data_IF_918500995953
#
_entry.id   IF_918500995953
#
_cell.length_a   1.000
_cell.length_b   1.000
_cell.length_c   1.000
_cell.angle_alpha   90.00
_cell.angle_beta   90.00
_cell.angle_gamma   90.00
#
_symmetry.space_group_name_H-M   'P 1'
#
loop_
_entity.id
_entity.type
_entity.pdbx_description
1 polymer ?
#
# COMPACT_ATOMS: atom_id res chain seq x y z
N UNK A 1 -4.86 -19.91 -22.48
CA UNK A 1 -3.62 -20.74 -22.62
C UNK A 1 -3.18 -21.66 -21.32
N UNK A 2 -3.53 -22.62 -21.51
CA UNK A 2 -3.92 -24.01 -20.09
C UNK A 2 -2.00 -24.35 -20.46
N UNK A 3 -1.38 -24.32 -19.58
CA UNK A 3 0.40 -24.83 -19.34
C UNK A 3 0.50 -26.43 -19.16
N UNK A 4 -0.76 -26.85 -18.38
CA UNK A 4 -0.88 -28.21 -18.41
C UNK A 4 -0.69 -29.25 -19.45
N UNK A 5 -1.55 -28.87 -20.37
CA UNK A 5 -0.96 -29.51 -21.79
C UNK A 5 -0.08 -29.47 -22.87
N UNK A 6 1.04 -29.13 -22.64
CA UNK A 6 2.57 -29.16 -22.87
C UNK A 6 2.95 -30.26 -22.58
N UNK A 7 2.73 -31.42 -23.37
CA UNK A 7 3.18 -32.88 -23.16
C UNK A 7 4.62 -33.07 -23.06
N UNK A 8 5.55 -32.90 -22.51
CA UNK A 8 6.84 -32.67 -23.24
C UNK A 8 7.42 -34.43 -23.03
N UNK A 9 6.37 -35.08 -22.34
CA UNK A 9 6.61 -36.58 -22.70
C UNK A 9 7.35 -37.35 -24.07
N UNK A 10 7.02 -36.85 -24.75
CA UNK A 10 7.87 -37.14 -26.38
C UNK A 10 8.97 -37.07 -27.03
N UNK A 11 9.76 -36.29 -26.27
CA UNK A 11 11.04 -35.35 -26.57
C UNK A 11 11.90 -35.74 -25.52
N UNK A 12 13.12 -36.05 -26.11
CA UNK A 12 14.20 -36.58 -25.45
C UNK A 12 15.35 -35.35 -25.20
N UNK A 13 14.53 -34.41 -24.15
CA UNK A 13 15.52 -33.42 -23.65
C UNK A 13 16.63 -34.42 -22.98
N UNK A 14 17.75 -33.14 -23.36
CA UNK A 14 19.21 -33.08 -22.25
C UNK A 14 18.30 -32.83 -20.60
N UNK A 15 19.03 -33.19 -19.54
CA UNK A 15 18.96 -32.72 -18.23
C UNK A 15 19.26 -30.96 -18.28
N UNK A 16 20.02 -30.10 -18.66
CA UNK A 16 20.39 -28.83 -19.13
C UNK A 16 19.32 -28.41 -20.15
N UNK A 17 18.57 -29.07 -21.29
CA UNK A 17 17.36 -28.12 -21.74
C UNK A 17 16.06 -28.39 -21.24
N UNK A 18 15.83 -29.51 -20.03
CA UNK A 18 14.58 -29.64 -19.25
C UNK A 18 14.93 -28.52 -18.08
N UNK A 19 16.15 -27.99 -17.52
CA UNK A 19 15.82 -27.07 -16.29
C UNK A 19 16.17 -25.99 -17.09
N UNK A 20 16.55 -25.72 -18.52
CA UNK A 20 16.28 -24.42 -19.29
C UNK A 20 14.68 -24.02 -19.42
N UNK A 21 14.44 -25.06 -19.85
CA UNK A 21 12.54 -24.77 -20.16
C UNK A 21 12.05 -24.49 -18.88
N UNK A 22 12.13 -25.17 -17.58
CA UNK A 22 11.09 -25.10 -16.39
C UNK A 22 11.78 -23.68 -15.96
N UNK A 23 13.16 -23.22 -15.80
CA UNK A 23 13.52 -22.06 -15.48
C UNK A 23 12.73 -20.75 -16.37
N UNK A 24 12.99 -20.85 -17.72
CA UNK A 24 11.91 -20.21 -18.78
C UNK A 24 10.26 -19.74 -18.35
N UNK A 25 9.41 -21.44 -18.07
CA UNK A 25 8.09 -21.21 -18.00
C UNK A 25 8.13 -20.45 -16.38
N UNK A 26 8.36 -20.98 -15.57
CA UNK A 26 8.69 -19.70 -14.32
C UNK A 26 9.13 -18.63 -14.01
N UNK A 27 9.94 -18.27 -15.16
CA UNK A 27 10.03 -16.61 -15.32
C UNK A 27 9.19 -16.07 -16.61
N UNK A 28 8.68 -16.63 -17.13
CA UNK A 28 7.55 -16.26 -17.95
C UNK A 28 5.78 -16.32 -17.13
N UNK A 29 5.49 -17.43 -15.90
CA UNK A 29 4.86 -17.33 -15.25
C UNK A 29 4.88 -16.52 -14.40
N UNK A 30 6.08 -15.84 -13.98
CA UNK A 30 6.02 -14.87 -12.79
C UNK A 30 5.99 -13.35 -13.63
N UNK A 31 6.30 -13.55 -14.75
CA UNK A 31 5.89 -11.70 -15.64
C UNK A 31 4.41 -12.03 -16.04
N UNK A 32 3.75 -12.98 -16.66
CA UNK A 32 2.35 -13.09 -16.51
C UNK A 32 1.57 -12.49 -15.33
N UNK A 33 1.77 -12.91 -14.13
CA UNK A 33 1.18 -12.59 -13.54
C UNK A 33 1.70 -11.42 -12.60
N UNK A 34 3.06 -10.63 -12.64
CA UNK A 34 2.90 -9.09 -12.87
C UNK A 34 1.89 -8.36 -13.62
N UNK A 35 1.53 -9.04 -15.08
CA UNK A 35 0.61 -8.27 -15.90
C UNK A 35 -1.15 -8.82 -15.00
N UNK A 36 -1.16 -9.57 -14.47
CA UNK A 36 -2.42 -10.03 -13.79
C UNK A 36 -2.42 -8.45 -12.23
N UNK A 37 -0.81 -8.52 -11.55
CA UNK A 37 -0.92 -7.25 -10.72
C UNK A 37 -1.39 -5.73 -10.77
N UNK A 38 -1.89 -5.60 -9.81
CA UNK A 38 -2.00 -3.65 -10.06
C UNK A 38 -0.85 -3.20 -9.91
N UNK A 39 -0.75 -2.22 -11.28
CA UNK A 39 0.28 -1.90 -11.09
C UNK A 39 0.15 -0.55 -10.57
N UNK A 40 -1.14 0.32 -10.79
CA UNK A 40 -1.37 1.14 -10.18
C UNK A 40 -2.15 1.13 -9.23
N UNK A 41 -2.10 1.71 -7.81
CA UNK A 41 -3.39 1.36 -6.68
C UNK A 41 -3.65 2.23 -6.25
N UNK A 42 -4.90 2.64 -5.62
CA UNK A 42 -4.99 3.86 -4.66
C UNK A 42 -5.39 3.28 -3.21
N UNK A 43 -4.41 4.11 -2.46
CA UNK A 43 -4.82 3.78 -0.93
C UNK A 43 -5.61 3.89 -0.59
N UNK A 44 -6.54 2.66 -0.05
CA UNK A 44 -7.97 2.84 0.63
C UNK A 44 -7.71 2.80 2.58
N UNK A 45 -6.94 1.76 2.64
CA UNK A 45 -6.96 1.82 3.91
C UNK A 45 -5.42 2.05 4.61
N UNK A 46 -5.07 1.82 5.50
CA UNK A 46 -3.58 2.03 5.91
C UNK A 46 -3.26 2.06 7.88
N UNK A 47 -2.87 0.59 7.78
CA UNK A 47 -2.67 -0.25 9.14
C UNK A 47 -1.12 -0.31 9.35
N UNK A 48 -0.65 0.15 10.18
CA UNK A 48 0.72 0.15 10.55
C UNK A 48 1.57 -0.05 8.75
N UNK A 49 2.60 -1.55 8.76
CA UNK A 49 2.96 -1.67 7.78
C UNK A 49 2.08 -2.02 6.65
N UNK A 50 0.71 -2.46 6.99
CA UNK A 50 -0.26 -2.92 6.25
C UNK A 50 -0.68 -1.72 5.27
N UNK A 51 -0.84 -1.72 3.94
CA UNK A 51 -1.22 -1.16 3.35
C UNK A 51 -2.50 -2.02 2.83
N UNK A 52 -3.79 -1.35 2.36
CA UNK A 52 -4.96 -1.60 1.35
C UNK A 52 -5.44 -0.95 0.17
N UNK A 53 -4.56 -1.44 -1.02
CA UNK A 53 -4.87 -1.14 -2.47
C UNK A 53 -6.36 -1.11 -3.15
N UNK A 54 -7.04 -0.06 -3.58
CA UNK A 54 -8.03 -0.32 -4.43
C UNK A 54 -7.21 -0.46 -6.29
N UNK A 55 -7.88 -0.92 -6.49
CA UNK A 55 -7.45 -1.50 -8.02
C UNK A 55 -8.46 -0.56 -8.64
N UNK A 56 -7.88 0.41 -9.48
CA UNK A 56 -9.12 1.28 -10.13
C UNK A 56 -9.87 0.52 -11.66
N UNK A 57 -8.92 -0.72 -12.32
CA UNK A 57 -9.63 -1.03 -13.34
C UNK A 57 -10.79 -2.32 -12.86
N UNK A 58 -10.53 -2.98 -11.83
CA UNK A 58 -11.66 -3.55 -11.60
C UNK A 58 -12.14 -3.68 -10.45
N UNK A 59 -11.67 -2.75 -9.14
CA UNK A 59 -12.35 -3.11 -8.13
C UNK A 59 -11.95 -3.70 -6.85
N UNK A 60 -10.97 -4.51 -6.91
CA UNK A 60 -10.64 -5.25 -5.93
C UNK A 60 -9.37 -4.66 -4.94
N UNK A 61 -9.70 -5.23 -4.11
CA UNK A 61 -9.03 -4.61 -2.76
C UNK A 61 -7.67 -5.34 -2.63
N UNK A 62 -6.41 -4.95 -2.75
CA UNK A 62 -5.39 -5.49 -2.18
C UNK A 62 -4.58 -5.67 -1.31
N UNK A 63 -4.26 -6.39 -0.26
CA UNK A 63 -3.44 -5.76 1.03
C UNK A 63 -1.55 -6.22 0.73
N UNK A 64 -1.13 -5.40 0.69
CA UNK A 64 0.02 -5.29 0.77
C UNK A 64 0.90 -4.45 1.50
N UNK A 65 2.00 -5.02 2.16
CA UNK A 65 2.97 -4.96 3.41
C UNK A 65 4.44 -3.51 2.93
N UNK A 66 4.09 -2.56 3.53
CA UNK A 66 5.53 -1.88 3.54
C UNK A 66 6.65 -2.09 4.45
N UNK A 67 7.62 -2.27 3.60
CA UNK A 67 9.08 -2.03 4.55
C UNK A 67 10.01 -1.11 4.29
N UNK A 68 10.60 -0.58 5.28
CA UNK A 68 11.48 0.88 4.98
C UNK A 68 12.75 0.80 5.06
N UNK A 69 12.83 -0.63 6.43
CA UNK A 69 14.14 -0.73 7.00
C UNK A 69 14.52 -2.54 7.04
N UNK A 70 15.57 -3.24 6.71
CA UNK A 70 15.86 -4.16 7.21
C UNK A 70 15.01 -4.94 8.68
N UNK A 71 15.02 -4.07 9.47
CA UNK A 71 14.41 -3.94 10.23
C UNK A 71 12.74 -4.37 10.48
N UNK A 72 12.18 -3.41 9.78
CA UNK A 72 10.89 -3.69 9.36
C UNK A 72 10.20 -5.03 9.00
N UNK A 73 11.50 -5.12 7.68
CA UNK A 73 11.32 -6.62 6.89
C UNK A 73 11.04 -7.90 8.07
N UNK A 74 12.58 -7.74 8.87
CA UNK A 74 12.30 -8.63 9.79
C UNK A 74 10.63 -8.94 10.90
N UNK A 75 10.86 -7.90 11.04
CA UNK A 75 9.20 -7.81 11.94
C UNK A 75 8.41 -8.58 11.01
N UNK A 76 8.39 -7.97 10.25
CA UNK A 76 7.08 -8.75 9.26
C UNK A 76 7.40 -10.52 8.89
N UNK A 77 8.65 -10.95 8.63
CA UNK A 77 8.79 -12.05 8.58
C UNK A 77 8.47 -12.82 9.69
N UNK A 78 8.69 -12.42 10.98
CA UNK A 78 8.62 -12.69 12.48
C UNK A 78 7.54 -12.70 12.77
N UNK A 79 6.28 -12.39 12.17
CA UNK A 79 4.66 -12.19 11.91
C UNK A 79 3.79 -13.02 10.84
N UNK A 80 4.49 -14.05 9.99
CA UNK A 80 4.87 -15.05 9.29
C UNK A 80 4.62 -14.36 7.89
N UNK A 81 4.64 -13.13 7.38
CA UNK A 81 4.15 -12.13 6.28
C UNK A 81 5.13 -12.32 5.24
N UNK A 82 5.33 -13.37 4.04
CA UNK A 82 6.59 -13.39 3.51
C UNK A 82 6.61 -12.78 1.81
N UNK A 83 5.06 -12.34 1.71
CA UNK A 83 4.10 -12.36 0.53
C UNK A 83 4.07 -10.94 0.01
N UNK A 84 3.98 -9.88 -1.21
CA UNK A 84 3.42 -8.74 -1.29
C UNK A 84 3.96 -7.82 -0.78
N UNK A 85 5.35 -7.71 -0.24
CA UNK A 85 6.33 -7.22 0.64
C UNK A 85 6.94 -6.00 -0.30
N UNK A 86 7.05 -5.06 -0.03
CA UNK A 86 7.34 -3.56 -1.21
C UNK A 86 8.47 -2.76 -0.11
N UNK A 87 9.54 -2.34 -0.67
CA UNK A 87 9.82 -1.21 -0.30
C UNK A 87 9.56 0.01 -0.63
N UNK A 88 9.35 0.90 0.41
CA UNK A 88 9.28 1.83 0.02
C UNK A 88 10.25 3.00 1.22
N UNK A 89 10.75 4.47 0.39
CA UNK A 89 11.29 5.42 1.07
C UNK A 89 10.60 5.62 2.14
N UNK A 90 11.31 5.95 3.81
CA UNK A 90 10.64 5.94 4.68
C UNK A 90 10.16 7.50 4.70
N UNK A 91 10.37 8.53 4.46
CA UNK A 91 9.27 10.04 4.21
C UNK A 91 8.18 9.25 3.60
N UNK A 92 8.41 8.99 2.63
CA UNK A 92 7.46 8.61 1.96
C UNK A 92 6.32 7.52 2.75
N UNK A 93 6.56 6.82 2.96
CA UNK A 93 5.58 5.85 3.91
C UNK A 93 5.13 6.78 4.82
N UNK A 94 5.60 7.77 5.46
CA UNK A 94 5.07 8.19 6.87
C UNK A 94 4.35 9.15 6.45
N UNK A 95 4.42 9.82 5.18
CA UNK A 95 3.39 10.61 4.36
C UNK A 95 2.43 10.71 3.77
N UNK A 96 2.37 9.28 3.80
CA UNK A 96 1.06 8.15 2.95
C UNK A 96 -0.26 8.70 3.29
N UNK A 97 -1.26 8.62 2.96
CA UNK A 97 -2.51 8.71 3.36
C UNK A 97 -3.59 7.98 2.51
N UNK A 98 -4.45 8.15 2.78
CA UNK A 98 -5.91 7.25 2.24
C UNK A 98 -6.34 8.55 0.94
N UNK A 99 -6.45 7.64 -0.41
CA UNK A 99 -5.92 8.55 -1.26
C UNK A 99 -5.09 8.55 -2.35
N UNK A 100 -4.51 8.62 -1.80
CA UNK A 100 -2.87 8.71 -2.46
C UNK A 100 -2.66 7.44 -3.62
N UNK A 101 -2.16 7.71 -4.89
CA UNK A 101 -2.20 6.89 -5.77
C UNK A 101 -0.68 6.43 -5.63
N UNK A 102 -0.35 5.19 -6.02
CA UNK A 102 0.57 4.45 -5.63
C UNK A 102 1.33 3.78 -6.76
N UNK A 103 2.03 3.28 -7.04
CA UNK A 103 3.11 2.16 -8.62
C UNK A 103 3.47 1.56 -7.72
N UNK A 104 3.17 0.12 -8.27
CA UNK A 104 3.95 -1.16 -7.82
C UNK A 104 4.77 -0.99 -8.84
N UNK A 105 6.43 -1.20 -8.43
CA UNK A 105 7.69 -1.57 -9.54
C UNK A 105 8.33 -2.30 -9.62
N UNK A 106 8.14 -3.75 -9.02
CA UNK A 106 8.59 -4.97 -8.81
C UNK A 106 8.72 -5.29 -7.41
N UNK A 107 9.79 -4.91 -7.04
CA UNK A 107 10.11 -5.06 -5.20
C UNK A 107 9.40 -3.47 -4.42
N UNK A 108 9.26 -2.66 -5.21
CA UNK A 108 9.35 -1.35 -4.63
C UNK A 108 7.54 -0.88 -5.16
N UNK A 109 7.56 0.20 -3.83
CA UNK A 109 6.36 0.68 -3.93
C UNK A 109 6.34 2.27 -3.92
N UNK A 110 6.28 2.87 -4.98
CA UNK A 110 6.07 4.68 -5.07
C UNK A 110 5.17 5.03 -5.21
N UNK A 111 5.26 6.63 -5.32
CA UNK A 111 4.38 7.39 -4.83
C UNK A 111 3.73 7.87 -6.44
N UNK A 112 2.89 7.71 -6.92
CA UNK A 112 2.37 7.94 -8.20
C UNK A 112 1.66 9.83 -8.38
N UNK A 113 2.04 10.16 -9.36
CA UNK A 113 1.45 11.32 -9.24
C UNK A 113 0.81 11.72 -10.79
N UNK A 114 0.86 10.64 -11.95
CA UNK A 114 -0.04 10.61 -13.13
C UNK A 114 -1.40 10.03 -12.49
N UNK A 115 -2.29 10.58 -13.55
CA UNK A 115 -3.31 10.48 -13.62
C UNK A 115 -3.93 9.03 -13.84
N UNK A 116 -5.21 8.42 -13.82
CA UNK A 116 -5.76 7.33 -12.91
C UNK A 116 -6.99 7.35 -13.87
N UNK A 117 -7.14 6.40 -14.79
CA UNK A 117 -8.50 6.24 -15.44
C UNK A 117 -9.55 5.38 -14.28
N UNK A 118 -10.51 5.37 -14.18
CA UNK A 118 -11.20 4.69 -13.18
C UNK A 118 -12.35 3.48 -13.96
N UNK A 119 -12.27 2.43 -14.48
CA UNK A 119 -12.87 2.13 -15.53
C UNK A 119 -14.33 0.54 -14.63
N UNK A 120 -14.11 0.54 -13.42
CA UNK A 120 -14.67 0.22 -12.51
C UNK A 120 -15.64 0.43 -11.59
N UNK A 121 -17.23 0.75 -12.21
CA UNK A 121 -17.62 1.44 -11.21
C UNK A 121 -17.86 1.43 -9.78
N UNK A 122 -17.41 -0.04 -8.92
CA UNK A 122 -17.23 -0.40 -8.01
C UNK A 122 -16.20 0.24 -7.05
N UNK A 123 -14.71 0.29 -8.23
CA UNK A 123 -13.70 1.51 -7.84
C UNK A 123 -14.58 2.70 -7.95
N UNK A 124 -15.15 3.02 -8.47
CA UNK A 124 -15.56 4.72 -8.51
C UNK A 124 -16.38 5.28 -7.37
N UNK A 125 -17.40 3.94 -6.64
CA UNK A 125 -18.43 4.38 -5.76
C UNK A 125 -17.37 3.76 -4.02
N UNK A 126 -16.77 3.39 -4.16
CA UNK A 126 -15.32 3.58 -2.88
C UNK A 126 -14.78 4.16 -3.33
N UNK A 127 -13.89 5.12 -4.04
CA UNK A 127 -13.22 6.26 -4.29
C UNK A 127 -14.27 6.92 -4.12
N UNK A 128 -15.39 7.46 -4.17
CA UNK A 128 -16.46 8.52 -4.20
C UNK A 128 -16.78 8.92 -3.00
N UNK A 129 -17.12 7.63 -1.95
CA UNK A 129 -17.41 7.51 -0.49
C UNK A 129 -15.93 8.02 0.50
N UNK A 130 -15.04 7.48 -0.19
CA UNK A 130 -13.70 7.90 0.59
C UNK A 130 -12.71 9.06 0.44
N UNK A 131 -13.21 9.72 -1.10
CA UNK A 131 -12.96 11.08 -1.04
C UNK A 131 -13.51 12.07 -0.51
N UNK A 132 -14.91 11.33 0.05
CA UNK A 132 -16.25 12.54 0.81
C UNK A 132 -15.94 12.18 2.34
N UNK A 133 -15.43 11.27 3.12
CA UNK A 133 -14.50 10.93 4.05
C UNK A 133 -13.43 12.33 3.87
N UNK A 134 -12.50 12.04 3.04
CA UNK A 134 -11.67 12.66 3.31
C UNK A 134 -11.57 14.00 3.33
N UNK A 135 -13.01 14.55 2.13
CA UNK A 135 -13.44 16.02 2.35
C UNK A 135 -13.93 16.69 3.43
N UNK A 136 -15.02 15.80 4.34
CA UNK A 136 -15.59 16.21 5.75
C UNK A 136 -14.58 16.33 6.63
N UNK A 137 -13.20 15.38 6.65
CA UNK A 137 -11.92 15.58 7.79
C UNK A 137 -10.98 16.89 7.26
N UNK A 138 -11.20 17.12 6.18
CA UNK A 138 -10.30 18.54 5.62
C UNK A 138 -10.98 20.08 6.55
N UNK A 139 -9.52 20.24 6.32
CA UNK A 139 -9.88 22.12 7.86
C UNK A 139 -10.57 21.78 9.25
N UNK A 140 -10.93 20.44 9.53
CA UNK A 140 -11.06 20.10 10.74
C UNK A 140 -9.93 20.41 11.81
N UNK A 141 -10.50 20.35 13.11
CA UNK A 141 -9.61 20.34 14.38
C UNK A 141 -9.60 18.94 14.74
N UNK A 142 -8.30 18.51 15.12
CA UNK A 142 -7.99 17.34 15.63
C UNK A 142 -7.06 17.33 17.26
N UNK A 143 -7.72 16.92 18.18
CA UNK A 143 -6.98 17.17 19.61
C UNK A 143 -6.24 15.89 19.56
N UNK A 144 -4.85 16.18 19.91
CA UNK A 144 -3.40 15.31 20.19
C UNK A 144 -4.05 14.38 21.74
N UNK A 145 -4.09 13.11 21.60
CA UNK A 145 -4.41 12.48 22.50
C UNK A 145 -3.18 12.38 23.21
N UNK A 146 -2.31 11.34 22.74
CA UNK A 146 -1.19 10.51 23.16
C UNK A 146 -0.36 10.33 21.90
N UNK A 147 1.18 10.47 22.98
CA UNK A 147 2.13 10.52 21.55
C UNK A 147 3.14 9.24 22.30
N UNK A 148 3.04 8.33 21.43
CA UNK A 148 4.62 6.90 21.72
C UNK A 148 5.85 7.19 20.90
N UNK A 149 7.01 6.11 21.02
CA UNK A 149 7.63 6.37 20.90
C UNK A 149 7.86 7.10 19.10
N UNK A 150 6.74 6.37 18.58
CA UNK A 150 7.05 6.13 17.01
C UNK A 150 5.87 6.93 16.09
N UNK A 151 4.97 7.28 16.95
CA UNK A 151 3.04 7.94 16.71
C UNK A 151 2.52 8.83 17.49
N UNK A 152 1.55 9.94 16.77
CA UNK A 152 1.06 10.53 17.47
C UNK A 152 -0.43 9.46 17.24
N UNK A 153 -1.41 9.99 18.45
CA UNK A 153 -2.65 9.63 18.75
C UNK A 153 -3.26 10.87 18.65
N UNK A 154 -4.57 11.09 17.52
CA UNK A 154 -5.26 11.76 17.72
C UNK A 154 -6.52 11.71 17.33
N UNK A 155 -7.58 12.46 17.83
CA UNK A 155 -9.03 12.29 17.84
C UNK A 155 -9.61 13.98 17.11
N UNK A 156 -11.28 13.83 17.03
CA UNK A 156 -11.56 14.57 16.66
C UNK A 156 -12.30 15.76 17.94
N UNK A 157 -12.44 17.21 18.03
CA UNK A 157 -13.13 17.60 19.13
C UNK A 157 -13.72 16.87 19.78
N UNK A 158 -14.65 16.19 19.18
CA UNK A 158 -16.02 15.82 20.02
C UNK A 158 -15.55 14.45 20.69
N UNK A 159 -14.03 13.78 20.18
CA UNK A 159 -13.91 12.31 20.83
C UNK A 159 -13.71 11.12 20.49
N UNK A 160 -14.66 11.49 19.08
CA UNK A 160 -14.80 10.31 18.26
C UNK A 160 -13.21 10.36 17.29
N UNK A 161 -13.49 8.87 16.63
CA UNK A 161 -12.61 8.62 16.00
C UNK A 161 -11.04 8.13 16.37
N UNK A 162 -9.96 7.64 15.95
CA UNK A 162 -8.94 7.01 16.33
C UNK A 162 -7.69 7.40 15.33
N UNK A 163 -7.09 8.79 15.18
CA UNK A 163 -6.26 8.53 13.94
C UNK A 163 -5.25 8.46 14.21
N UNK A 164 -3.96 8.09 13.92
CA UNK A 164 -2.53 7.88 14.27
C UNK A 164 -1.63 8.84 13.19
N UNK A 165 -0.84 9.59 13.29
CA UNK A 165 0.55 9.87 12.34
C UNK A 165 1.52 9.31 12.96
N UNK A 166 3.43 9.55 12.29
CA UNK A 166 4.37 9.35 12.94
C UNK A 166 4.89 10.56 13.45
N UNK A 167 5.41 10.38 14.44
CA UNK A 167 6.06 11.34 15.73
C UNK A 167 6.68 12.03 14.90
N UNK A 168 7.86 11.44 14.02
CA UNK A 168 9.06 12.47 13.22
C UNK A 168 8.34 13.58 12.23
N UNK A 169 7.54 13.22 11.79
CA UNK A 169 6.47 13.99 11.06
C UNK A 169 6.40 15.50 11.58
N UNK A 170 5.79 15.50 12.84
CA UNK A 170 5.41 16.41 13.86
C UNK A 170 6.39 16.35 15.41
N UNK A 171 7.57 16.49 14.99
CA UNK A 171 8.55 16.53 16.81
C UNK A 171 7.79 17.36 17.81
N UNK A 172 7.27 18.52 17.07
CA UNK A 172 7.03 19.45 17.98
C UNK A 172 5.73 19.39 19.01
N UNK A 173 4.78 18.24 18.38
CA UNK A 173 3.49 18.22 18.91
C UNK A 173 3.19 17.80 20.44
N UNK A 174 2.84 18.24 21.29
CA UNK A 174 2.83 17.90 22.82
C UNK A 174 1.12 17.07 22.77
N UNK A 175 1.04 16.18 24.22
CA UNK A 175 -0.27 15.56 24.28
C UNK A 175 -1.08 17.28 24.71
N UNK A 176 -2.50 16.88 23.76
CA UNK A 176 -3.32 17.71 24.17
C UNK A 176 -3.52 19.31 23.46
N UNK A 177 -2.30 19.16 22.63
CA UNK A 177 -2.75 20.25 21.13
C UNK A 177 -3.58 19.95 20.38
N UNK A 178 -4.01 20.87 20.04
CA UNK A 178 -5.06 21.15 19.35
C UNK A 178 -4.42 21.57 18.07
N UNK A 179 -4.48 20.64 16.98
CA UNK A 179 -4.23 20.71 14.87
C UNK A 179 -5.14 20.63 14.18
N UNK A 180 -5.00 21.65 13.21
CA UNK A 180 -5.76 21.22 12.13
C UNK A 180 -5.25 20.59 10.87
N UNK A 181 -6.09 20.18 10.23
CA UNK A 181 -5.94 19.24 9.34
C UNK A 181 -6.06 20.09 7.55
N UNK A 182 -4.70 20.42 7.30
CA UNK A 182 -4.56 21.02 6.08
C UNK A 182 -3.66 20.60 4.93
N UNK A 183 -4.66 20.42 4.07
CA UNK A 183 -3.84 19.56 2.66
C UNK A 183 -3.34 18.22 3.18
N UNK A 184 -3.86 17.27 3.83
CA UNK A 184 -3.79 16.31 4.19
C UNK A 184 -2.80 16.08 5.54
N UNK A 185 -2.12 17.22 6.03
CA UNK A 185 -0.62 17.24 6.50
C UNK A 185 -1.73 17.74 8.34
N UNK A 186 -1.07 17.92 9.26
CA UNK A 186 -1.78 18.56 10.51
C UNK A 186 -1.20 19.95 10.51
N UNK A 187 -1.24 20.77 11.16
CA UNK A 187 -1.03 22.40 11.15
C UNK A 187 -0.99 22.63 12.63
N UNK A 188 -0.36 23.30 13.58
CA UNK A 188 -0.79 23.79 14.93
C UNK A 188 -1.70 24.84 14.53
#
# INVERSE_FOLDING_TARGET
MNLENFNLGKFIFSNETKNFISNFINELAKTLNKERNMNIGVVYGLENEKITLLNPENGKEEDVYIYTSNETLEKLHNQGIYENIYKMNKLDFYNLYSGQKVQLNGDKCELYNGEIDIKSDDAWYKLDDLYGVLRDNENTNFVVQKITDDKIYLTHENGSGSIYTYKELYPDFCVGDIVKRVNGKYIK
#
